data_IF_641561310206
#
_entry.id   IF_641561310206
#
_cell.length_a   1.000
_cell.length_b   1.000
_cell.length_c   1.000
_cell.angle_alpha   90.00
_cell.angle_beta   90.00
_cell.angle_gamma   90.00
#
_symmetry.space_group_name_H-M   'P 1'
#
loop_
_entity.id
_entity.type
_entity.pdbx_description
1 polymer ?
#
# COMPACT_ATOMS: atom_id res chain seq x y z
N UNK A 1 -19.05 5.18 -5.45
CA UNK A 1 -18.89 6.59 -6.65
C UNK A 1 -17.50 7.23 -5.89
N UNK A 2 -16.12 7.23 -6.92
CA UNK A 2 -15.22 8.15 -6.41
C UNK A 2 -14.92 9.34 -6.57
N UNK A 3 -15.13 10.41 -5.69
CA UNK A 3 -15.57 11.92 -5.54
C UNK A 3 -14.56 11.91 -6.92
N UNK A 4 -15.25 12.61 -8.31
CA UNK A 4 -14.65 13.43 -9.05
C UNK A 4 -13.76 14.30 -8.30
N UNK A 5 -12.76 14.41 -8.82
CA UNK A 5 -11.14 14.83 -8.57
C UNK A 5 -11.41 16.51 -8.94
N UNK A 6 -11.43 17.31 -7.60
CA UNK A 6 -11.63 18.80 -8.44
C UNK A 6 -10.64 19.61 -8.60
N UNK A 7 -9.06 18.98 -9.21
CA UNK A 7 -8.57 20.11 -9.26
C UNK A 7 -8.09 19.18 -11.21
N UNK A 8 -8.91 18.56 -11.58
CA UNK A 8 -8.99 17.82 -12.93
C UNK A 8 -8.66 19.56 -13.86
N UNK A 9 -9.90 20.35 -13.63
CA UNK A 9 -9.83 21.87 -14.59
C UNK A 9 -8.56 22.48 -14.30
N UNK A 10 -7.99 22.40 -13.31
CA UNK A 10 -6.46 23.04 -12.98
C UNK A 10 -5.28 22.43 -13.47
N UNK A 11 -5.63 21.30 -14.11
CA UNK A 11 -4.15 20.36 -13.97
C UNK A 11 -4.22 20.75 -15.97
N UNK A 12 -5.91 20.54 -15.86
CA UNK A 12 -5.46 20.50 -17.77
C UNK A 12 -5.11 22.82 -18.50
N UNK A 13 -5.11 23.54 -17.71
CA UNK A 13 -4.89 25.05 -17.57
C UNK A 13 -3.50 25.18 -18.39
N UNK A 14 -2.43 24.17 -18.08
CA UNK A 14 -1.14 24.84 -18.93
C UNK A 14 -0.92 24.01 -20.32
N UNK A 15 -2.00 23.01 -20.42
CA UNK A 15 -2.10 22.46 -21.63
C UNK A 15 -2.59 23.37 -22.82
N UNK A 16 -3.96 23.71 -22.30
CA UNK A 16 -5.02 24.23 -22.80
C UNK A 16 -4.32 25.11 -23.42
N UNK A 17 -3.83 26.09 -22.06
CA UNK A 17 -2.84 27.78 -22.39
C UNK A 17 -1.75 27.81 -23.31
N UNK A 18 -1.15 26.63 -23.35
CA UNK A 18 0.14 26.76 -24.30
C UNK A 18 -0.53 25.92 -26.13
N UNK A 19 -1.73 25.32 -25.50
CA UNK A 19 -2.52 24.85 -27.18
C UNK A 19 -2.50 26.07 -28.02
N UNK A 20 -4.01 26.62 -27.13
CA UNK A 20 -4.18 27.80 -27.50
C UNK A 20 -3.07 28.93 -28.17
N UNK A 21 -2.28 29.52 -27.47
CA UNK A 21 -1.43 30.18 -27.27
C UNK A 21 -0.46 29.76 -29.03
N UNK A 22 0.22 28.62 -28.55
CA UNK A 22 0.74 28.05 -29.85
C UNK A 22 -0.23 28.44 -31.52
N UNK A 23 -1.64 28.15 -31.02
CA UNK A 23 -2.65 28.36 -31.83
C UNK A 23 -2.50 29.80 -32.67
N UNK A 24 -2.50 30.44 -32.00
CA UNK A 24 -2.66 32.40 -31.89
C UNK A 24 -1.65 32.85 -32.53
N UNK A 25 0.31 32.16 -32.06
CA UNK A 25 1.02 32.10 -32.91
C UNK A 25 1.48 31.60 -34.14
N UNK A 26 0.65 30.69 -34.19
CA UNK A 26 0.43 30.47 -35.71
C UNK A 26 -0.09 30.70 -36.40
N UNK A 27 -1.22 31.46 -36.05
CA UNK A 27 -2.39 32.31 -37.17
C UNK A 27 -1.78 33.47 -37.05
N UNK A 28 -1.31 34.11 -35.87
CA UNK A 28 -0.11 35.39 -36.26
C UNK A 28 0.78 35.15 -37.49
N UNK A 29 1.70 33.92 -37.64
CA UNK A 29 2.53 33.87 -38.25
C UNK A 29 1.79 33.95 -39.77
N UNK A 30 0.77 32.75 -40.15
CA UNK A 30 0.11 32.68 -41.21
C UNK A 30 -0.58 34.36 -42.22
N UNK A 31 -1.25 35.36 -41.16
CA UNK A 31 -1.53 36.64 -41.61
C UNK A 31 -0.03 37.18 -41.89
N UNK A 32 0.87 37.24 -41.38
CA UNK A 32 1.97 38.39 -41.15
C UNK A 32 2.73 38.52 -43.08
N UNK A 33 2.09 39.32 -43.74
CA UNK A 33 2.94 39.95 -44.77
C UNK A 33 4.29 39.71 -45.18
N UNK A 34 5.13 40.60 -44.17
CA UNK A 34 6.77 40.85 -43.57
C UNK A 34 7.31 40.96 -42.44
N UNK A 35 7.79 39.78 -42.60
CA UNK A 35 8.30 39.61 -40.77
C UNK A 35 9.40 40.45 -40.43
N UNK A 36 9.43 40.88 -39.19
CA UNK A 36 10.50 41.68 -38.86
C UNK A 36 11.98 40.61 -38.29
N UNK A 37 12.68 41.34 -37.68
CA UNK A 37 13.81 40.23 -36.82
C UNK A 37 13.32 40.42 -35.82
N UNK A 38 12.55 41.20 -34.84
CA UNK A 38 12.09 41.49 -33.68
C UNK A 38 10.94 40.69 -33.63
N UNK A 39 10.08 40.30 -34.63
CA UNK A 39 9.09 39.48 -34.42
C UNK A 39 9.25 38.26 -34.78
N UNK A 40 10.29 38.00 -35.28
CA UNK A 40 10.73 36.09 -35.43
C UNK A 40 11.30 35.74 -34.40
N UNK A 41 12.29 36.95 -33.33
CA UNK A 41 13.00 36.42 -32.39
C UNK A 41 11.93 35.94 -30.98
N UNK A 42 10.54 37.03 -30.80
CA UNK A 42 9.74 36.97 -30.21
C UNK A 42 8.92 36.05 -30.77
N UNK A 43 8.36 35.17 -31.88
CA UNK A 43 7.79 34.03 -32.17
C UNK A 43 8.68 32.50 -31.60
N UNK A 44 9.82 32.57 -32.01
CA UNK A 44 10.93 31.63 -30.57
C UNK A 44 10.84 31.38 -29.75
N UNK A 45 10.75 32.62 -28.92
CA UNK A 45 10.43 32.73 -27.51
C UNK A 45 8.98 32.13 -27.29
N UNK A 46 8.25 32.93 -28.30
CA UNK A 46 6.87 32.15 -27.91
C UNK A 46 6.71 30.94 -28.13
N UNK A 47 7.02 30.36 -29.04
CA UNK A 47 6.78 28.72 -29.36
C UNK A 47 7.57 27.45 -27.59
N UNK A 48 8.74 28.28 -27.61
CA UNK A 48 9.40 27.67 -26.60
C UNK A 48 8.41 27.23 -25.48
N UNK A 49 7.62 28.64 -24.91
CA UNK A 49 6.84 28.99 -23.65
C UNK A 49 5.65 27.73 -24.46
N UNK A 50 5.23 28.27 -25.51
CA UNK A 50 3.63 26.92 -25.36
C UNK A 50 4.34 25.48 -25.20
N UNK A 51 5.74 25.59 -26.00
CA UNK A 51 6.09 24.14 -25.69
C UNK A 51 6.65 23.14 -24.56
N UNK A 52 6.92 24.16 -23.75
CA UNK A 52 6.83 23.96 -22.10
C UNK A 52 5.46 23.72 -21.49
N UNK A 53 4.23 24.46 -21.72
CA UNK A 53 2.86 24.63 -20.85
C UNK A 53 2.56 23.55 -21.51
N UNK A 54 2.55 23.03 -22.55
CA UNK A 54 2.18 21.66 -23.04
C UNK A 54 2.83 20.61 -22.53
N UNK A 55 4.37 20.23 -21.92
CA UNK A 55 4.71 19.00 -21.57
C UNK A 55 4.41 19.45 -20.20
N UNK A 56 4.29 20.55 -19.59
CA UNK A 56 4.13 20.59 -17.80
C UNK A 56 2.32 20.08 -17.57
N UNK A 57 1.46 20.33 -18.86
CA UNK A 57 0.33 19.85 -18.42
C UNK A 57 0.59 18.74 -18.97
N UNK A 58 0.99 17.79 -19.59
CA UNK A 58 1.05 16.55 -20.06
C UNK A 58 1.88 15.37 -18.62
N UNK A 59 2.89 16.17 -18.14
CA UNK A 59 2.99 15.74 -16.80
C UNK A 59 2.29 15.88 -15.61
N UNK A 60 1.52 17.07 -15.70
CA UNK A 60 0.06 17.05 -14.63
C UNK A 60 -0.77 15.74 -14.61
N UNK A 61 -0.89 15.21 -16.07
CA UNK A 61 -2.23 14.26 -15.67
C UNK A 61 -1.24 12.87 -15.88
N UNK A 62 0.32 12.55 -15.58
CA UNK A 62 0.80 11.44 -15.47
C UNK A 62 0.69 11.09 -13.66
N UNK A 63 0.64 11.40 -13.09
CA UNK A 63 1.57 11.41 -11.78
C UNK A 63 0.26 11.03 -10.29
N UNK A 64 -0.61 10.81 -10.42
CA UNK A 64 -1.98 10.43 -9.95
C UNK A 64 -1.76 8.42 -9.72
N UNK A 65 -1.15 8.12 -8.77
CA UNK A 65 -1.67 5.78 -8.65
C UNK A 65 -2.94 6.33 -8.00
N UNK A 66 -3.75 5.20 -9.41
CA UNK A 66 -5.25 5.02 -8.51
C UNK A 66 -5.25 4.02 -8.04
N UNK A 67 -5.56 4.49 -6.19
CA UNK A 67 -5.16 3.82 -5.41
C UNK A 67 -6.19 2.34 -5.44
N UNK A 68 -5.99 1.12 -4.98
CA UNK A 68 -6.27 0.11 -5.10
C UNK A 68 -7.61 0.05 -4.54
N UNK A 69 -8.68 -1.01 -5.19
CA UNK A 69 -9.96 -0.45 -4.79
C UNK A 69 -9.46 -1.67 -3.61
N UNK A 70 -10.13 -0.87 -2.30
CA UNK A 70 -10.46 -1.69 -1.15
C UNK A 70 -11.74 -2.04 -0.95
N UNK A 71 -11.75 -3.46 -0.24
CA UNK A 71 -13.19 -3.85 0.10
C UNK A 71 -13.52 -3.82 1.80
N UNK A 72 -14.41 -3.74 1.76
CA UNK A 72 -15.02 -4.43 3.46
C UNK A 72 -14.26 -5.46 3.33
N UNK A 73 -13.42 -5.96 4.27
CA UNK A 73 -13.76 -7.73 4.88
C UNK A 73 -15.05 -7.82 5.54
N UNK A 74 -14.87 -9.35 5.48
CA UNK A 74 -15.89 -10.14 6.06
C UNK A 74 -15.39 -11.01 6.82
N UNK A 75 -16.23 -10.58 8.45
CA UNK A 75 -15.55 -11.14 9.17
C UNK A 75 -15.97 -10.12 10.69
N UNK A 76 -16.12 -10.49 12.17
CA UNK A 76 -16.58 -9.64 13.07
C UNK A 76 -15.30 -9.25 13.47
N UNK A 77 -14.97 -7.73 13.67
CA UNK A 77 -14.24 -6.86 14.91
C UNK A 77 -13.62 -7.69 15.77
N UNK A 78 -12.69 -8.21 16.65
CA UNK A 78 -12.22 -9.24 17.68
C UNK A 78 -10.65 -9.11 18.06
N UNK A 79 -10.66 -9.34 19.19
CA UNK A 79 -9.30 -9.34 20.15
C UNK A 79 -9.03 -10.95 20.74
N UNK A 80 -8.17 -11.86 20.31
CA UNK A 80 -8.36 -12.63 20.73
C UNK A 80 -7.15 -12.87 21.54
N UNK A 81 -6.59 -13.78 22.93
CA UNK A 81 -5.39 -13.58 23.61
C UNK A 81 -5.27 -14.98 24.30
N UNK A 82 -4.36 -15.69 24.05
CA UNK A 82 -3.94 -16.44 24.40
C UNK A 82 -3.80 -16.69 25.97
N UNK A 83 -4.86 -17.63 26.95
CA UNK A 83 -5.05 -16.81 28.18
C UNK A 83 -3.89 -17.52 28.78
N UNK A 84 -2.81 -18.55 28.32
CA UNK A 84 -2.00 -19.01 29.14
C UNK A 84 -0.74 -18.19 29.33
N UNK A 85 -0.99 -16.73 28.27
CA UNK A 85 0.29 -16.11 27.85
C UNK A 85 0.50 -14.84 29.46
N UNK A 86 1.89 -14.57 29.57
CA UNK A 86 2.49 -14.06 30.91
C UNK A 86 1.69 -12.37 30.41
N UNK A 87 1.34 -11.48 31.77
CA UNK A 87 0.61 -10.49 31.89
C UNK A 87 1.73 -9.65 30.65
N UNK A 88 2.98 -9.68 30.99
CA UNK A 88 4.00 -8.98 30.23
C UNK A 88 3.83 -8.86 28.58
N UNK A 89 3.93 -10.02 28.07
CA UNK A 89 3.70 -10.75 26.86
C UNK A 89 2.05 -10.59 26.13
N UNK A 90 1.41 -10.53 27.38
CA UNK A 90 0.21 -10.26 26.58
C UNK A 90 -0.24 -8.67 26.35
N UNK A 91 0.44 -7.53 27.31
CA UNK A 91 0.67 -6.10 27.10
C UNK A 91 1.41 -6.06 25.47
N UNK A 92 2.41 -6.92 25.45
CA UNK A 92 3.04 -6.53 24.56
C UNK A 92 2.48 -6.79 22.70
N UNK A 93 1.97 -7.89 23.14
CA UNK A 93 1.15 -8.19 21.96
C UNK A 93 -0.19 -7.10 21.32
N UNK A 94 -0.63 -7.11 22.47
CA UNK A 94 -1.87 -5.59 22.63
C UNK A 94 -1.16 -4.38 22.14
N UNK A 95 -0.23 -4.28 22.57
CA UNK A 95 0.40 -3.15 21.88
C UNK A 95 1.03 -3.26 20.55
N UNK A 96 1.68 -4.10 20.27
CA UNK A 96 2.30 -4.44 19.08
C UNK A 96 1.16 -4.46 17.75
N UNK A 97 -0.01 -5.23 18.37
CA UNK A 97 -0.85 -5.35 17.30
C UNK A 97 -1.87 -3.87 17.11
N UNK A 98 -1.91 -3.55 18.16
CA UNK A 98 -2.58 -2.33 18.15
C UNK A 98 -1.84 -1.01 17.16
N UNK A 99 -0.70 -0.92 17.31
CA UNK A 99 0.12 0.01 16.36
C UNK A 99 0.55 -0.39 15.03
N UNK A 100 -0.08 -1.65 14.80
CA UNK A 100 0.17 -2.34 13.30
C UNK A 100 -1.46 -2.06 12.62
N UNK A 101 -2.11 -2.16 13.41
CA UNK A 101 -3.76 -2.03 13.05
C UNK A 101 -3.83 -0.69 13.03
N UNK A 102 -3.31 0.69 13.47
CA UNK A 102 -3.44 1.94 13.75
C UNK A 102 -2.58 2.63 12.56
N UNK A 103 -1.65 2.11 12.27
CA UNK A 103 -0.21 2.86 11.70
C UNK A 103 0.07 2.08 10.63
N UNK A 104 -0.34 1.02 9.44
CA UNK A 104 -0.36 0.52 8.57
C UNK A 104 -1.64 0.29 7.90
N UNK A 105 -1.60 -0.25 7.06
CA UNK A 105 -3.03 -0.82 5.82
C UNK A 105 -3.76 -1.88 6.62
N UNK A 106 -2.93 -2.63 7.48
CA UNK A 106 -3.77 -3.49 8.08
C UNK A 106 -5.06 -3.64 8.55
N UNK A 107 -5.43 -4.74 8.47
CA UNK A 107 -7.19 -4.74 8.77
C UNK A 107 -7.52 -6.27 9.71
N UNK A 108 -6.53 -6.88 9.74
CA UNK A 108 -6.35 -7.94 10.57
C UNK A 108 -5.10 -8.81 10.64
N UNK A 109 -5.07 -9.27 11.51
CA UNK A 109 -3.62 -9.86 12.18
C UNK A 109 -3.81 -11.41 13.03
N UNK A 110 -2.68 -11.73 13.10
CA UNK A 110 -2.76 -13.13 13.63
C UNK A 110 -1.15 -13.47 14.12
N UNK A 111 -0.67 -13.53 15.27
CA UNK A 111 0.57 -13.91 15.95
C UNK A 111 0.38 -15.55 15.93
N UNK A 112 1.30 -16.37 15.95
CA UNK A 112 1.52 -17.37 15.53
C UNK A 112 2.88 -17.75 16.32
N UNK A 113 3.64 -18.67 17.63
CA UNK A 113 4.30 -18.80 17.98
C UNK A 113 4.69 -19.84 18.79
N UNK A 114 5.57 -21.35 18.57
CA UNK A 114 6.03 -22.67 18.27
C UNK A 114 4.76 -23.33 18.15
N UNK A 115 3.99 -22.94 17.38
CA UNK A 115 3.00 -24.05 16.50
C UNK A 115 1.60 -23.84 17.01
N UNK A 116 1.61 -22.05 18.07
CA UNK A 116 0.33 -21.81 18.73
C UNK A 116 0.06 -20.26 18.23
N UNK A 117 -1.65 -20.15 17.99
CA UNK A 117 -2.02 -18.93 18.05
C UNK A 117 -2.15 -18.71 19.05
N UNK A 118 -1.30 -17.41 19.48
CA UNK A 118 -1.00 -15.93 20.56
C UNK A 118 -2.27 -15.07 20.64
N UNK A 119 -2.26 -14.63 19.23
CA UNK A 119 -3.06 -13.14 19.08
C UNK A 119 -3.89 -13.54 17.90
N UNK A 120 -4.82 -13.08 17.78
CA UNK A 120 -5.61 -12.28 16.81
C UNK A 120 -6.49 -10.80 16.90
N UNK A 121 -6.27 -10.12 16.25
CA UNK A 121 -6.93 -9.29 15.92
C UNK A 121 -7.59 -8.09 14.99
N UNK A 122 -8.73 -7.53 15.33
CA UNK A 122 -9.12 -6.69 13.85
C UNK A 122 -10.14 -7.40 13.43
N UNK A 123 -10.22 -7.66 11.86
CA UNK A 123 -11.67 -8.56 11.35
C UNK A 123 -11.25 -10.10 11.09
N UNK A 124 -11.75 -10.43 12.22
CA UNK A 124 -11.29 -11.81 12.15
C UNK A 124 -11.77 -12.96 11.09
N UNK A 125 -11.23 -13.74 10.68
CA UNK A 125 -11.32 -15.02 10.22
C UNK A 125 -12.38 -16.04 10.56
N UNK A 126 -13.37 -16.83 10.41
CA UNK A 126 -14.37 -17.77 10.84
C UNK A 126 -13.34 -19.13 11.90
N UNK A 127 -12.14 -19.17 11.01
CA UNK A 127 -11.35 -20.03 11.47
C UNK A 127 -10.30 -19.81 12.63
N UNK A 128 -10.26 -20.07 14.07
CA UNK A 128 -8.99 -19.82 14.92
C UNK A 128 -8.02 -20.29 14.64
N UNK A 129 -7.55 -21.39 13.76
CA UNK A 129 -6.72 -22.59 13.98
C UNK A 129 -5.86 -22.16 12.76
N UNK A 130 -4.44 -22.25 13.04
CA UNK A 130 -3.61 -21.74 12.01
C UNK A 130 -2.84 -22.86 11.70
N UNK A 131 -3.07 -23.67 10.47
CA UNK A 131 -2.23 -24.61 9.88
C UNK A 131 -1.31 -24.32 9.18
N UNK A 132 0.40 -24.11 9.16
CA UNK A 132 1.50 -23.82 8.47
C UNK A 132 1.18 -24.56 7.17
N UNK A 133 0.67 -23.80 6.12
CA UNK A 133 0.91 -24.05 4.57
C UNK A 133 2.31 -24.14 4.25
N UNK A 134 2.53 -24.26 2.90
CA UNK A 134 4.17 -24.08 2.17
C UNK A 134 4.87 -22.54 2.30
N UNK A 135 3.78 -21.40 2.35
CA UNK A 135 4.08 -19.94 2.20
C UNK A 135 4.61 -19.66 4.09
N UNK A 136 3.69 -20.04 4.74
CA UNK A 136 4.26 -20.04 6.33
C UNK A 136 5.17 -20.79 6.31
N UNK A 137 5.47 -22.10 6.22
CA UNK A 137 6.41 -23.13 6.19
C UNK A 137 7.90 -22.41 6.12
N UNK A 138 8.18 -21.72 4.89
CA UNK A 138 9.12 -21.12 3.98
C UNK A 138 9.64 -19.96 4.91
N UNK A 139 8.33 -19.02 5.51
CA UNK A 139 9.31 -18.30 6.38
C UNK A 139 9.73 -18.33 7.15
N UNK A 140 9.13 -19.44 8.10
CA UNK A 140 9.94 -19.82 9.25
C UNK A 140 11.53 -20.13 8.82
N UNK A 141 11.33 -21.12 8.09
CA UNK A 141 12.81 -22.11 7.50
C UNK A 141 13.65 -20.64 6.45
N UNK A 142 13.22 -19.71 6.23
CA UNK A 142 14.38 -18.65 5.35
C UNK A 142 14.38 -17.82 6.16
N UNK A 143 13.39 -17.29 7.29
CA UNK A 143 13.41 -16.56 8.37
C UNK A 143 13.18 -14.81 7.03
N UNK A 144 13.06 -15.50 6.32
CA UNK A 144 12.48 -14.11 5.04
C UNK A 144 11.23 -13.66 5.30
N UNK A 145 10.47 -12.43 5.51
CA UNK A 145 9.61 -11.82 4.84
C UNK A 145 8.71 -12.34 3.68
N UNK A 146 7.26 -12.75 3.05
CA UNK A 146 7.26 -13.31 2.09
C UNK A 146 5.72 -12.21 2.24
N UNK A 147 5.82 -10.98 1.10
CA UNK A 147 4.20 -10.45 0.88
C UNK A 147 3.55 -11.10 -0.58
N UNK A 148 2.36 -11.33 -0.35
CA UNK A 148 1.45 -11.10 -1.22
C UNK A 148 0.87 -10.04 -1.76
N UNK A 149 1.38 -9.39 -2.38
CA UNK A 149 0.84 -8.38 -3.11
C UNK A 149 -1.05 -8.19 -3.36
N UNK A 150 -1.06 -9.89 -3.76
CA UNK A 150 -2.60 -9.93 -4.61
C UNK A 150 -3.03 -11.46 -4.36
N UNK A 151 -3.57 -11.89 -3.13
CA UNK A 151 -4.15 -13.15 -2.50
C UNK A 151 -4.89 -13.90 -3.43
N UNK A 152 -5.53 -13.41 -4.14
CA UNK A 152 -6.44 -14.09 -5.40
C UNK A 152 -5.52 -14.43 -6.60
N UNK A 153 -4.23 -14.23 -6.79
CA UNK A 153 -3.62 -14.53 -7.67
C UNK A 153 -2.86 -15.91 -7.31
N UNK A 154 -2.58 -16.39 -5.98
CA UNK A 154 -1.41 -17.53 -5.09
C UNK A 154 -2.92 -18.53 -5.17
N UNK A 155 -2.07 -19.60 -5.72
CA UNK A 155 -3.43 -21.04 -5.29
C UNK A 155 -2.44 -21.55 -3.72
N UNK A 156 -1.96 -21.41 -3.19
CA UNK A 156 -2.13 -21.34 -2.11
C UNK A 156 -2.39 -20.28 -1.22
N UNK A 157 -3.35 -19.11 -1.39
CA UNK A 157 -3.96 -18.57 -0.40
C UNK A 157 -5.19 -19.58 0.23
N UNK A 158 -5.20 -21.07 -0.05
CA UNK A 158 -5.97 -21.87 1.08
C UNK A 158 -5.57 -21.84 2.30
N UNK A 159 -4.06 -21.92 2.12
CA UNK A 159 -3.06 -21.69 3.53
C UNK A 159 -3.68 -20.50 5.06
N UNK A 160 -4.59 -19.45 4.13
CA UNK A 160 -5.29 -18.31 5.24
C UNK A 160 -6.25 -18.31 5.41
N UNK A 161 -6.97 -19.40 5.71
CA UNK A 161 -8.17 -19.70 6.42
C UNK A 161 -8.95 -19.25 7.26
N UNK A 162 -7.99 -18.79 8.12
CA UNK A 162 -7.95 -18.36 9.33
C UNK A 162 -7.76 -16.84 9.08
N UNK A 163 -7.67 -16.10 7.99
CA UNK A 163 -7.88 -14.43 7.76
C UNK A 163 -9.04 -14.45 6.94
N UNK A 164 -10.04 -13.14 7.12
CA UNK A 164 -11.34 -13.12 6.19
C UNK A 164 -11.09 -13.21 5.10
N UNK A 165 -12.26 -14.25 4.23
CA UNK A 165 -12.28 -14.68 3.31
C UNK A 165 -12.06 -13.98 2.02
N UNK A 166 -12.17 -12.69 2.19
CA UNK A 166 -12.15 -11.57 0.91
C UNK A 166 -10.43 -10.77 1.25
N UNK A 167 -9.62 -11.50 2.23
CA UNK A 167 -8.85 -10.86 1.96
C UNK A 167 -7.74 -10.42 0.62
N UNK A 168 -6.98 -9.27 0.29
CA UNK A 168 -6.61 -9.01 -1.00
C UNK A 168 -5.08 -8.54 -1.03
N UNK A 169 -4.29 -8.40 0.43
CA UNK A 169 -3.43 -8.49 0.51
C UNK A 169 -2.78 -9.63 1.82
N UNK A 170 -1.53 -9.95 1.98
CA UNK A 170 -0.90 -10.66 3.49
C UNK A 170 0.44 -10.75 3.31
N UNK A 171 0.74 -10.07 4.67
CA UNK A 171 1.83 -10.23 4.55
C UNK A 171 2.19 -11.45 6.10
N UNK A 172 3.21 -12.39 5.82
CA UNK A 172 4.10 -12.44 6.69
C UNK A 172 5.02 -12.94 6.69
N UNK A 173 5.29 -12.37 8.51
CA UNK A 173 7.13 -11.63 9.08
C UNK A 173 7.27 -12.73 9.83
N UNK A 174 8.37 -13.42 9.34
CA UNK A 174 8.86 -14.20 10.84
C UNK A 174 9.43 -13.41 11.99
N UNK A 175 9.25 -14.05 13.41
CA UNK A 175 9.16 -13.73 14.87
C UNK A 175 10.29 -14.82 14.99
N UNK A 176 11.27 -14.07 15.28
CA UNK A 176 12.33 -15.42 15.22
C UNK A 176 12.20 -16.64 14.72
N UNK A 177 12.90 -17.51 14.73
CA UNK A 177 13.28 -18.68 14.24
C UNK A 177 11.82 -19.69 14.75
N UNK A 178 10.77 -19.47 15.77
CA UNK A 178 9.92 -20.21 16.10
C UNK A 178 8.26 -19.89 15.85
N UNK A 179 8.33 -18.11 15.82
CA UNK A 179 7.41 -17.65 14.84
C UNK A 179 6.89 -16.85 13.61
N UNK A 180 5.41 -16.71 13.34
CA UNK A 180 5.08 -15.35 12.62
C UNK A 180 4.07 -14.36 12.83
N UNK A 181 4.76 -13.55 12.58
CA UNK A 181 3.40 -12.37 12.11
C UNK A 181 2.89 -12.05 11.13
N UNK A 182 0.98 -12.67 10.57
CA UNK A 182 0.37 -12.87 9.50
C UNK A 182 -0.44 -11.71 9.80
N UNK A 183 -0.25 -10.67 8.67
CA UNK A 183 -1.01 -9.39 8.53
C UNK A 183 -2.25 -9.47 7.12
N UNK A 184 -3.10 -8.71 7.37
CA UNK A 184 -3.73 -8.97 6.12
C UNK A 184 -4.48 -7.85 6.27
N UNK A 185 -4.60 -7.21 4.68
CA UNK A 185 -5.13 -5.55 3.86
C UNK A 185 -6.34 -6.10 2.70
N UNK A 186 -7.13 -5.30 3.07
CA UNK A 186 -8.22 -4.87 2.83
C UNK A 186 -8.18 -4.36 0.76
N UNK A 187 -7.02 -4.26 1.00
CA UNK A 187 -6.81 -3.66 -0.94
C UNK A 187 -5.63 -4.77 -1.67
N UNK A 188 -4.82 -4.71 -2.82
CA UNK A 188 -4.44 -4.96 -3.10
C UNK A 188 -2.77 -4.72 -3.07
N UNK A 189 -1.42 -4.51 -3.15
CA UNK A 189 -0.36 -3.97 -2.85
C UNK A 189 -0.30 -2.86 -2.63
N UNK A 190 -0.96 -2.83 -1.11
CA UNK A 190 -1.41 -1.44 -0.24
C UNK A 190 -0.41 -1.37 0.75
N UNK A 191 0.41 -2.05 0.76
CA UNK A 191 2.14 -1.75 1.73
C UNK A 191 2.64 -1.35 1.12
N UNK A 192 3.35 -0.41 1.87
CA UNK A 192 4.93 0.19 1.69
C UNK A 192 5.72 0.13 1.88
N UNK A 193 7.14 0.38 1.61
CA UNK A 193 8.18 0.18 2.04
C UNK A 193 8.74 0.42 3.62
N UNK A 194 7.72 1.30 4.04
CA UNK A 194 7.69 1.66 5.45
C UNK A 194 7.03 1.10 5.66
N UNK A 195 5.73 0.35 6.00
CA UNK A 195 5.02 -0.27 6.39
C UNK A 195 5.61 -1.86 6.44
N UNK A 196 6.46 -2.17 5.36
CA UNK A 196 7.58 -3.67 5.77
C UNK A 196 8.53 -3.78 6.76
N UNK A 197 9.06 -2.24 6.83
CA UNK A 197 10.19 -2.05 7.96
C UNK A 197 9.75 -1.53 9.45
N UNK A 198 8.66 -1.25 9.55
CA UNK A 198 7.65 -0.96 10.77
C UNK A 198 7.17 -2.35 11.09
N UNK A 199 6.89 -3.13 10.42
CA UNK A 199 6.45 -5.04 10.20
C UNK A 199 7.45 -5.48 10.88
N UNK A 200 8.03 -5.40 10.52
CA UNK A 200 9.73 -6.15 10.72
C UNK A 200 10.30 -5.55 12.09
N UNK A 201 10.44 -4.50 12.53
CA UNK A 201 10.95 -3.74 13.32
C UNK A 201 10.24 -4.04 14.75
N UNK A 202 8.57 -4.41 14.67
CA UNK A 202 7.58 -5.02 15.57
C UNK A 202 8.08 -6.23 15.81
N UNK A 203 8.26 -6.97 14.68
CA UNK A 203 8.48 -9.13 14.73
C UNK A 203 9.73 -9.02 15.26
N UNK A 204 10.66 -7.77 15.44
CA UNK A 204 11.95 -8.21 16.25
C UNK A 204 11.59 -7.75 17.90
N UNK A 205 10.85 -6.99 18.29
CA UNK A 205 10.74 -6.65 19.37
C UNK A 205 9.96 -7.50 19.89
N UNK A 206 8.55 -8.03 19.07
CA UNK A 206 8.11 -9.29 20.14
C UNK A 206 9.00 -10.67 19.92
N UNK A 207 9.86 -10.68 19.28
CA UNK A 207 10.35 -12.02 19.33
C UNK A 207 11.07 -11.79 20.25
N UNK A 208 12.30 -10.88 20.72
CA UNK A 208 12.82 -10.59 22.19
C UNK A 208 11.96 -10.87 23.57
N UNK A 209 10.82 -10.61 23.37
CA UNK A 209 10.11 -10.33 24.35
C UNK A 209 9.59 -11.83 24.41
N UNK A 210 8.88 -12.46 23.59
CA UNK A 210 8.30 -13.89 23.27
C UNK A 210 10.00 -14.73 23.66
N UNK A 211 11.03 -14.56 23.34
CA UNK A 211 11.98 -15.70 23.45
C UNK A 211 12.57 -15.22 25.15
N UNK A 212 11.93 -14.42 25.69
CA UNK A 212 12.63 -14.24 27.29
C UNK A 212 11.62 -14.78 27.87
N UNK A 213 10.36 -14.99 27.54
CA UNK A 213 9.48 -15.64 28.41
C UNK A 213 8.59 -16.53 28.39
N UNK A 214 8.58 -17.51 26.96
CA UNK A 214 8.01 -18.38 26.63
C UNK A 214 9.44 -19.58 26.06
#
# INVERSE_FOLDING_TARGET
MAKPDQNDVLRLLPFAVGGLAGGLLLINRLLTSQLTNSQARSDAVGVIVCAVLILTGLLWQQVQPKPPDAVKLIGEEGFDLAPELPDQVKTELAWASHLLLTNTVTRSLVVVYQGKVLLRRGILGKNPQVEPGAILKRVLETQKAVYLVNLKLYPGRLEFDYLPDNTQGVICQPIGNQGALILAANAPRSYTKQDEKWIEGIADKVANTLSGHL
#
